data_IF_298265296593
#
_entry.id   IF_298265296593
#
_cell.length_a   1.000
_cell.length_b   1.000
_cell.length_c   1.000
_cell.angle_alpha   90.00
_cell.angle_beta   90.00
_cell.angle_gamma   90.00
#
_symmetry.space_group_name_H-M   'P 1'
#
loop_
_entity.id
_entity.type
_entity.pdbx_description
1 polymer ?
#
# COMPACT_ATOMS: atom_id res chain seq x y z
N UNK A 1 -45.62 9.84 28.31
CA UNK A 1 -44.74 10.02 26.53
C UNK A 1 -43.45 9.17 27.37
N UNK A 2 -43.53 8.13 26.93
CA UNK A 2 -42.09 7.02 27.48
C UNK A 2 -41.02 7.53 26.61
N UNK A 3 -39.98 7.96 26.89
CA UNK A 3 -38.41 8.40 25.50
C UNK A 3 -37.72 7.08 25.87
N UNK A 4 -37.95 6.46 24.64
CA UNK A 4 -37.05 5.12 24.42
C UNK A 4 -35.65 5.24 24.20
N UNK A 5 -34.66 5.54 25.35
CA UNK A 5 -33.23 5.87 24.69
C UNK A 5 -32.88 4.64 24.36
N UNK A 6 -32.87 4.60 22.70
CA UNK A 6 -31.92 3.56 22.27
C UNK A 6 -30.10 3.56 22.92
N UNK A 7 -29.56 2.56 23.16
CA UNK A 7 -28.39 2.23 23.30
C UNK A 7 -27.11 2.69 21.46
N UNK A 8 -26.77 3.81 21.41
CA UNK A 8 -25.80 3.92 20.39
C UNK A 8 -24.70 2.73 20.80
N UNK A 9 -24.61 1.74 19.97
CA UNK A 9 -23.18 0.83 19.83
C UNK A 9 -22.29 2.39 19.43
N UNK A 10 -21.20 2.92 19.52
CA UNK A 10 -20.34 3.10 19.07
C UNK A 10 -18.88 2.27 18.97
N UNK A 11 -18.74 2.02 17.25
CA UNK A 11 -17.67 0.94 17.31
C UNK A 11 -16.58 1.50 16.87
N UNK A 12 -15.64 1.43 17.85
CA UNK A 12 -14.39 2.45 17.80
C UNK A 12 -13.56 1.46 16.18
N UNK A 13 -13.40 2.15 14.79
CA UNK A 13 -12.70 2.17 14.20
C UNK A 13 -11.07 2.06 14.31
N UNK A 14 -10.37 0.88 14.34
CA UNK A 14 -9.19 0.99 14.96
C UNK A 14 -8.48 1.14 13.31
N UNK A 15 -7.61 1.93 12.88
CA UNK A 15 -7.22 1.89 11.46
C UNK A 15 -5.91 0.98 11.73
N UNK A 16 -5.77 0.12 10.70
CA UNK A 16 -4.77 -1.04 11.07
C UNK A 16 -4.08 -0.34 9.91
N UNK A 17 -3.32 -1.12 10.07
CA UNK A 17 -1.27 -1.05 9.36
C UNK A 17 -1.02 -2.20 8.76
N UNK A 18 -1.17 -1.96 7.79
CA UNK A 18 -1.00 -3.26 6.75
C UNK A 18 1.02 -3.06 6.19
N UNK A 19 1.59 -4.55 6.18
CA UNK A 19 2.48 -4.23 5.58
C UNK A 19 3.41 -4.77 4.41
N UNK A 20 3.91 -4.77 3.78
CA UNK A 20 3.78 -5.44 2.05
C UNK A 20 5.38 -5.47 2.02
N UNK A 21 6.06 -6.59 2.25
CA UNK A 21 8.13 -6.49 1.36
C UNK A 21 7.71 -6.14 -0.01
N UNK A 22 8.61 -5.82 -0.37
CA UNK A 22 9.19 -5.27 -2.03
C UNK A 22 10.37 -5.72 -2.05
N UNK A 23 10.61 -6.74 -3.08
CA UNK A 23 12.04 -7.45 -2.95
C UNK A 23 12.78 -8.48 -2.30
N UNK A 24 11.99 -8.55 -1.01
CA UNK A 24 13.07 -9.65 0.10
C UNK A 24 13.30 -10.33 -0.65
N UNK A 25 12.34 -11.79 -1.42
CA UNK A 25 13.11 -12.77 -2.29
C UNK A 25 12.54 -12.77 -3.67
N UNK A 26 13.54 -11.66 -4.28
CA UNK A 26 13.34 -11.44 -5.84
C UNK A 26 12.38 -10.01 -6.20
N UNK A 27 11.94 -10.63 -7.19
CA UNK A 27 10.77 -9.78 -8.25
C UNK A 27 9.79 -10.10 -7.29
N UNK A 28 9.49 -9.96 -6.44
CA UNK A 28 8.12 -10.16 -5.44
C UNK A 28 7.31 -9.33 -4.29
N UNK A 29 6.13 -9.10 -4.42
CA UNK A 29 5.62 -8.65 -3.27
C UNK A 29 5.28 -9.29 -2.11
N UNK A 30 5.56 -8.89 -1.06
CA UNK A 30 4.88 -10.20 -0.05
C UNK A 30 4.03 -9.00 0.98
N UNK A 31 2.77 -9.49 1.42
CA UNK A 31 1.75 -10.36 0.82
C UNK A 31 1.36 -9.72 -0.46
N UNK A 32 1.04 -10.39 -1.78
CA UNK A 32 1.08 -9.63 -3.18
C UNK A 32 -0.36 -9.25 -3.34
N UNK A 33 -1.22 -9.12 -2.43
CA UNK A 33 -2.69 -8.46 -1.85
C UNK A 33 -2.73 -7.70 -0.41
N UNK A 34 -3.56 -6.92 -0.78
CA UNK A 34 -3.55 -6.14 0.79
C UNK A 34 -5.25 -6.09 0.73
N UNK A 35 -5.93 -6.59 1.74
CA UNK A 35 -7.22 -5.77 1.98
C UNK A 35 -7.29 -5.01 3.28
N UNK A 36 -7.28 -3.76 2.73
CA UNK A 36 -7.45 -2.24 3.67
C UNK A 36 -8.65 -1.72 3.37
N UNK A 37 -8.58 -1.04 4.12
CA UNK A 37 -10.35 -0.04 4.30
C UNK A 37 -9.93 1.16 4.39
N UNK A 38 -10.87 2.60 3.85
CA UNK A 38 -10.34 3.85 4.15
C UNK A 38 -10.32 4.19 6.08
N UNK A 39 -8.92 4.66 6.50
CA UNK A 39 -8.31 4.71 6.86
C UNK A 39 -7.49 4.36 7.66
N UNK A 40 -6.79 3.16 7.08
CA UNK A 40 -5.95 2.16 6.76
C UNK A 40 -4.43 2.83 6.66
N UNK A 41 -3.38 2.25 6.58
CA UNK A 41 -1.88 2.50 5.87
C UNK A 41 -1.56 1.26 5.75
N UNK A 42 -1.28 0.98 4.59
CA UNK A 42 -0.02 0.21 3.97
C UNK A 42 1.43 1.05 4.32
N UNK A 43 2.24 -0.35 4.69
CA UNK A 43 3.77 0.57 4.64
C UNK A 43 4.59 -0.87 3.94
N UNK A 44 5.05 -0.11 2.33
CA UNK A 44 5.80 -0.95 1.88
C UNK A 44 7.49 -1.03 2.52
N UNK A 45 8.52 -1.88 2.97
CA UNK A 45 9.40 -2.47 3.65
C UNK A 45 10.39 -2.95 2.01
N UNK A 46 11.37 -1.72 1.80
CA UNK A 46 11.66 -1.75 0.27
C UNK A 46 13.37 -2.22 0.48
N UNK A 47 13.09 -2.97 0.09
CA UNK A 47 14.61 -4.16 -0.12
C UNK A 47 15.37 -3.80 -1.60
N UNK A 48 16.93 -3.65 -1.37
CA UNK A 48 17.91 -3.07 -2.05
C UNK A 48 17.36 -3.55 -4.08
N UNK A 49 17.17 -2.15 -4.68
CA UNK A 49 16.94 -2.93 -6.19
C UNK A 49 15.33 -2.40 -6.85
N UNK A 50 14.76 -2.57 -5.45
CA UNK A 50 12.95 -2.02 -5.66
C UNK A 50 12.35 -1.13 -5.28
N UNK A 51 11.28 -0.78 -6.02
CA UNK A 51 10.38 0.15 -5.75
C UNK A 51 9.03 -0.07 -5.33
N UNK A 52 8.53 0.89 -4.99
CA UNK A 52 6.73 0.93 -5.19
C UNK A 52 6.31 2.13 -5.91
N UNK A 53 5.32 1.46 -7.33
CA UNK A 53 4.29 2.78 -8.20
C UNK A 53 3.12 2.22 -7.79
N UNK A 54 2.20 3.48 -7.27
CA UNK A 54 0.49 3.13 -8.02
C UNK A 54 0.72 2.84 -9.49
N UNK A 55 -0.64 2.25 -9.62
CA UNK A 55 -0.92 2.28 -11.14
C UNK A 55 -2.55 1.69 -11.38
N UNK A 56 -2.84 1.69 -12.32
CA UNK A 56 -3.79 1.00 -13.07
C UNK A 56 -3.58 -0.49 -13.34
N UNK A 57 -4.40 -1.17 -13.18
CA UNK A 57 -4.24 -2.68 -13.54
C UNK A 57 -4.81 -2.48 -15.48
N UNK A 58 -5.01 -1.86 -15.39
CA UNK A 58 -5.63 -2.08 -17.07
C UNK A 58 -4.51 -1.66 -18.13
N UNK A 59 -3.67 -0.25 -17.56
CA UNK A 59 -2.46 0.23 -17.79
C UNK A 59 -0.95 0.04 -16.87
N UNK A 60 -0.71 -1.54 -17.21
CA UNK A 60 0.37 -1.75 -15.92
C UNK A 60 1.57 -1.26 -16.62
N UNK A 61 2.58 -1.15 -15.25
CA UNK A 61 3.75 -0.51 -16.02
C UNK A 61 3.80 0.99 -16.39
N UNK A 62 2.82 1.67 -16.29
CA UNK A 62 2.51 3.22 -16.47
C UNK A 62 2.31 3.80 -15.36
N UNK A 63 2.59 4.36 -15.04
CA UNK A 63 1.98 6.03 -13.87
C UNK A 63 1.93 7.03 -14.40
N UNK A 64 0.47 7.39 -13.47
CA UNK A 64 -0.07 8.89 -13.78
C UNK A 64 0.60 9.91 -12.75
N UNK A 65 0.55 11.04 -12.84
CA UNK A 65 1.11 12.10 -12.17
C UNK A 65 0.49 12.05 -10.72
N UNK A 66 -0.93 11.65 -10.49
CA UNK A 66 -1.79 11.44 -9.02
C UNK A 66 -1.34 9.51 -8.46
N UNK A 67 -0.21 8.76 -9.13
CA UNK A 67 0.12 7.89 -8.92
C UNK A 67 1.09 7.49 -7.21
N UNK A 68 1.67 7.47 -6.46
CA UNK A 68 2.53 7.49 -5.42
C UNK A 68 3.99 6.64 -5.86
N UNK A 69 4.38 7.03 -5.41
CA UNK A 69 5.71 6.91 -6.31
C UNK A 69 6.73 6.94 -5.05
N UNK A 70 7.50 5.69 -4.33
CA UNK A 70 8.20 6.24 -3.53
C UNK A 70 9.76 6.43 -3.53
N UNK A 71 9.80 6.73 -5.27
CA UNK A 71 11.48 7.00 -5.34
C UNK A 71 12.08 5.47 -5.54
N UNK A 72 13.43 5.98 -6.11
CA UNK A 72 14.77 4.88 -6.61
C UNK A 72 15.29 4.42 -4.69
N UNK A 73 15.64 3.09 -4.84
CA UNK A 73 15.87 2.19 -3.68
C UNK A 73 16.98 1.45 -3.50
N UNK A 74 18.14 1.67 -3.95
CA UNK A 74 18.96 0.93 -4.91
C UNK A 74 19.90 0.93 -3.19
N UNK A 75 19.91 1.92 -2.64
CA UNK A 75 20.82 1.91 -1.14
C UNK A 75 19.67 1.87 0.54
N UNK A 76 19.20 0.42 0.60
CA UNK A 76 18.39 0.35 1.66
C UNK A 76 19.35 -0.96 2.42
N UNK A 77 18.95 -0.73 4.03
CA UNK A 77 19.43 -1.67 4.47
C UNK A 77 18.06 -2.93 4.57
N UNK A 78 18.17 -3.33 3.60
CA UNK A 78 17.34 -4.69 3.51
C UNK A 78 15.69 -4.39 4.10
N UNK A 79 14.99 -3.47 3.59
CA UNK A 79 13.40 -3.80 4.32
C UNK A 79 13.32 -2.07 5.30
N UNK A 80 14.55 -1.14 5.95
CA UNK A 80 14.72 -0.70 7.06
C UNK A 80 14.17 0.77 6.65
N UNK A 81 13.99 0.57 4.90
CA UNK A 81 13.48 2.15 4.34
C UNK A 81 11.95 1.38 4.29
N UNK A 82 10.89 2.63 4.19
CA UNK A 82 9.52 2.59 4.59
C UNK A 82 8.99 3.39 4.11
N UNK A 83 8.15 2.99 2.91
CA UNK A 83 7.33 4.49 2.41
C UNK A 83 5.94 3.60 2.37
N UNK A 84 5.32 4.57 2.97
CA UNK A 84 3.60 4.65 3.54
C UNK A 84 2.26 5.08 3.01
N UNK A 85 1.67 4.81 2.21
CA UNK A 85 0.47 4.80 1.93
C UNK A 85 -0.63 4.92 3.08
N UNK A 86 -1.44 6.13 2.63
CA UNK A 86 -2.56 5.80 3.29
C UNK A 86 -3.88 5.55 2.58
N UNK A 87 -4.69 4.45 3.29
CA UNK A 87 -5.55 3.94 2.40
C UNK A 87 -7.06 5.51 2.69
N UNK A 88 -7.42 6.05 1.30
CA UNK A 88 -8.20 7.33 1.60
C UNK A 88 -9.43 6.89 0.86
N UNK A 89 -9.61 5.82 0.28
CA UNK A 89 -10.75 5.37 -0.33
C UNK A 89 -10.73 4.00 -0.40
N UNK A 90 -12.27 3.45 -0.58
CA UNK A 90 -12.23 1.76 -0.96
C UNK A 90 -11.92 1.13 -2.35
N UNK A 91 -11.62 2.41 -3.08
CA UNK A 91 -11.50 2.11 -4.53
C UNK A 91 -10.47 1.20 -4.76
N UNK A 92 -10.00 -0.23 -5.46
CA UNK A 92 -8.69 -0.88 -5.40
C UNK A 92 -7.33 -0.15 -6.40
N UNK A 93 -6.42 0.34 -5.90
CA UNK A 93 -5.41 0.79 -5.71
C UNK A 93 -4.30 -0.28 -6.04
N UNK A 94 -3.99 -0.73 -7.64
CA UNK A 94 -2.56 -1.34 -8.00
C UNK A 94 -1.49 -0.75 -7.61
N UNK A 95 -0.18 -2.06 -7.96
CA UNK A 95 1.07 -1.63 -7.43
C UNK A 95 2.34 -2.40 -7.96
N UNK A 96 2.92 -1.73 -8.36
CA UNK A 96 4.41 -2.45 -9.31
C UNK A 96 5.60 -1.78 -9.04
N UNK A 97 6.63 -2.91 -8.86
CA UNK A 97 7.99 -2.02 -8.95
C UNK A 97 8.42 -1.44 -10.39
N UNK A 98 8.93 -0.35 -10.55
CA UNK A 98 9.29 0.68 -11.67
C UNK A 98 10.47 0.67 -12.03
N UNK A 99 11.13 -0.40 -11.22
CA UNK A 99 13.08 -0.40 -11.71
C UNK A 99 12.42 -0.97 -12.92
N UNK A 100 14.03 -0.65 -13.53
CA UNK A 100 13.78 -1.18 -14.75
C UNK A 100 14.03 -2.80 -15.01
N UNK A 101 12.93 -2.93 -16.25
CA UNK A 101 12.24 -4.44 -16.72
C UNK A 101 12.16 -5.81 -15.22
N UNK A 102 11.12 -4.76 -14.08
CA UNK A 102 10.72 -5.53 -12.71
C UNK A 102 9.23 -5.37 -12.82
N UNK A 103 8.69 -4.76 -13.79
CA UNK A 103 7.42 -4.71 -13.97
C UNK A 103 6.83 -5.58 -15.09
N UNK A 104 7.40 -5.61 -16.23
CA UNK A 104 7.46 -6.44 -17.15
C UNK A 104 7.20 -7.73 -16.82
#
# INVERSE_FOLDING_TARGET
MHLLVAPVLVTLASAAVHTVQVGKSGLSFDPQTVSAVQGDSVVFELFPGHNVVGGDFDNPCQSDDDDFYSGPYSDTDSGAKKFVVNVTSDDPVYFYCGESKHCQ
#
